data_IF_851596897542
#
_entry.id   IF_851596897542
#
_cell.length_a   1.000
_cell.length_b   1.000
_cell.length_c   1.000
_cell.angle_alpha   90.00
_cell.angle_beta   90.00
_cell.angle_gamma   90.00
#
_symmetry.space_group_name_H-M   'P 1'
#
loop_
_entity.id
_entity.type
_entity.pdbx_description
1 polymer ?
#
# COMPACT_ATOMS: atom_id res chain seq x y z
N UNK A 1 1.67 -7.81 -17.92
CA UNK A 1 0.89 -6.90 -16.18
C UNK A 1 -0.14 -8.05 -16.04
N UNK A 2 -0.30 -8.29 -14.66
CA UNK A 2 -1.23 -9.23 -14.11
C UNK A 2 -2.58 -8.39 -13.89
N UNK A 3 -3.51 -9.60 -14.47
CA UNK A 3 -4.81 -9.01 -14.99
C UNK A 3 -5.56 -8.97 -13.57
N UNK A 4 -5.57 -7.63 -13.07
CA UNK A 4 -6.43 -6.87 -11.78
C UNK A 4 -8.20 -7.26 -11.89
N UNK A 5 -8.26 -7.85 -11.21
CA UNK A 5 -10.23 -8.64 -10.97
C UNK A 5 -10.50 -7.18 -10.38
N UNK A 6 -11.13 -6.05 -11.53
CA UNK A 6 -12.22 -5.67 -11.46
C UNK A 6 -13.52 -5.65 -10.84
N UNK A 7 -13.81 -4.95 -10.09
CA UNK A 7 -15.09 -5.36 -9.40
C UNK A 7 -16.87 -4.99 -10.49
N UNK A 8 -17.71 -6.05 -10.45
CA UNK A 8 -18.87 -5.50 -10.94
C UNK A 8 -19.82 -4.67 -10.80
N UNK A 9 -20.17 -3.16 -11.35
CA UNK A 9 -20.96 -2.83 -10.67
C UNK A 9 -22.24 -2.10 -11.97
N UNK A 10 -23.19 -2.17 -10.73
CA UNK A 10 -24.86 -1.69 -11.96
C UNK A 10 -24.07 -0.32 -12.58
N UNK A 11 -24.84 0.08 -13.86
CA UNK A 11 -25.18 1.50 -14.35
C UNK A 11 -25.38 2.60 -13.41
N UNK A 12 -26.05 2.21 -11.95
CA UNK A 12 -26.68 3.22 -10.87
C UNK A 12 -25.58 3.10 -10.14
N UNK A 13 -24.79 2.30 -9.56
CA UNK A 13 -23.67 2.49 -8.70
C UNK A 13 -22.54 3.17 -9.35
N UNK A 14 -22.41 2.79 -10.51
CA UNK A 14 -20.80 3.13 -11.42
C UNK A 14 -21.46 5.15 -11.37
N UNK A 15 -22.83 5.28 -11.61
CA UNK A 15 -22.83 7.00 -11.51
C UNK A 15 -22.95 7.49 -10.52
N UNK A 16 -23.18 7.00 -8.98
CA UNK A 16 -22.73 7.34 -7.72
C UNK A 16 -21.15 7.35 -7.65
N UNK A 17 -20.49 6.07 -7.87
CA UNK A 17 -19.23 6.24 -7.56
C UNK A 17 -18.09 7.35 -8.61
N UNK A 18 -18.76 7.34 -9.71
CA UNK A 18 -17.90 8.41 -10.16
C UNK A 18 -17.79 9.64 -10.14
N UNK A 19 -18.44 9.84 -8.81
CA UNK A 19 -18.02 11.71 -8.10
C UNK A 19 -17.68 11.49 -6.94
N UNK A 20 -16.71 10.69 -6.96
CA UNK A 20 -15.84 10.26 -5.30
C UNK A 20 -14.69 9.52 -5.90
N UNK A 21 -14.42 8.82 -6.61
CA UNK A 21 -13.53 7.97 -6.94
C UNK A 21 -12.89 8.25 -8.71
N UNK A 22 -11.84 8.29 -8.67
CA UNK A 22 -10.92 8.80 -10.03
C UNK A 22 -10.50 7.73 -11.06
N UNK A 23 -11.23 6.40 -10.65
CA UNK A 23 -11.24 5.44 -11.08
C UNK A 23 -11.96 4.00 -10.78
N UNK A 24 -12.56 3.55 -11.29
CA UNK A 24 -13.54 2.42 -10.99
C UNK A 24 -13.08 1.06 -11.00
N UNK A 25 -12.55 0.69 -12.31
CA UNK A 25 -11.45 -0.78 -12.87
C UNK A 25 -9.96 -0.85 -12.22
N UNK A 26 -9.72 0.21 -11.99
CA UNK A 26 -8.16 -0.16 -11.96
C UNK A 26 -8.14 -0.66 -10.58
N UNK A 27 -6.94 -0.79 -9.92
CA UNK A 27 -6.45 -1.18 -8.59
C UNK A 27 -5.93 0.00 -7.78
N UNK A 28 -5.89 1.42 -8.74
CA UNK A 28 -5.45 2.54 -8.00
C UNK A 28 -6.42 3.66 -8.15
N UNK A 29 -6.84 3.94 -7.30
CA UNK A 29 -7.41 5.43 -7.71
C UNK A 29 -7.29 6.39 -6.02
N UNK A 30 -7.90 7.35 -6.12
CA UNK A 30 -7.97 8.44 -5.57
C UNK A 30 -9.66 8.96 -5.17
N UNK A 31 -9.33 9.22 -3.92
CA UNK A 31 -10.73 9.78 -3.36
C UNK A 31 -10.86 11.15 -3.35
N UNK A 32 -12.28 11.60 -4.48
CA UNK A 32 -12.06 13.20 -4.40
C UNK A 32 -14.07 13.60 -3.88
N UNK A 33 -14.13 14.49 -3.64
CA UNK A 33 -15.21 15.51 -3.54
C UNK A 33 -15.85 14.45 -2.22
N UNK A 34 -15.00 14.23 -1.16
CA UNK A 34 -15.41 13.81 -0.01
C UNK A 34 -15.26 14.17 1.29
N UNK A 35 -15.71 14.25 2.00
CA UNK A 35 -15.62 15.05 3.45
C UNK A 35 -13.87 14.50 4.26
N UNK A 36 -12.65 14.89 4.83
CA UNK A 36 -11.74 14.22 5.04
C UNK A 36 -12.23 13.47 5.97
N UNK A 37 -12.93 13.84 6.92
CA UNK A 37 -13.48 12.62 8.31
C UNK A 37 -13.79 11.72 7.36
N UNK A 38 -14.60 11.54 6.60
CA UNK A 38 -15.65 9.93 5.31
C UNK A 38 -14.14 9.82 5.41
N UNK A 39 -13.71 10.28 4.40
CA UNK A 39 -12.16 9.40 3.82
C UNK A 39 -11.54 8.70 4.73
N UNK A 40 -10.85 9.28 6.09
CA UNK A 40 -10.43 8.74 6.99
C UNK A 40 -11.19 7.57 7.79
N UNK A 41 -12.16 8.10 8.05
CA UNK A 41 -13.31 6.61 8.17
C UNK A 41 -13.54 5.14 7.38
N UNK A 42 -13.70 6.05 6.21
CA UNK A 42 -13.75 4.61 5.15
C UNK A 42 -12.49 4.00 5.09
N UNK A 43 -11.34 4.39 5.08
CA UNK A 43 -9.83 3.58 4.95
C UNK A 43 -9.50 2.68 6.30
N UNK A 44 -10.44 3.65 7.35
CA UNK A 44 -10.00 2.90 8.61
C UNK A 44 -11.17 1.31 8.47
N UNK A 45 -12.10 1.67 8.11
CA UNK A 45 -13.06 0.31 8.06
C UNK A 45 -12.44 -0.60 6.69
N UNK A 46 -11.88 0.02 5.60
CA UNK A 46 -11.32 -0.68 5.03
C UNK A 46 -10.01 -1.26 5.22
N UNK A 47 -9.26 -1.50 6.33
CA UNK A 47 -8.14 -1.87 6.46
C UNK A 47 -8.67 -3.29 7.82
N UNK A 48 -9.89 -3.56 7.79
CA UNK A 48 -10.83 -4.49 8.56
C UNK A 48 -11.45 -5.15 7.36
N UNK A 49 -11.67 -4.85 6.48
CA UNK A 49 -12.56 -5.47 5.64
C UNK A 49 -12.04 -6.14 4.26
N UNK A 50 -13.17 -7.15 3.78
CA UNK A 50 -12.24 -8.47 2.80
C UNK A 50 -12.75 -7.44 1.09
N UNK A 51 -13.64 -6.61 1.29
CA UNK A 51 -14.37 -6.05 0.31
C UNK A 51 -13.26 -4.82 -0.39
N UNK A 52 -13.98 -4.70 -1.69
CA UNK A 52 -12.88 -2.99 -2.06
C UNK A 52 -13.40 -2.13 -1.40
N UNK A 53 -12.83 -0.95 -2.01
CA UNK A 53 -12.86 0.12 -0.91
C UNK A 53 -14.24 0.90 -1.41
N UNK A 54 -14.83 0.60 -2.87
CA UNK A 54 -15.71 1.29 -3.72
C UNK A 54 -16.96 0.62 -3.25
N UNK A 55 -16.61 -0.79 -3.02
CA UNK A 55 -17.78 -1.60 -2.42
C UNK A 55 -18.54 -1.34 -0.97
N UNK A 56 -17.26 -1.27 -0.05
CA UNK A 56 -17.41 -0.97 0.96
C UNK A 56 -18.23 0.67 1.37
N UNK A 57 -17.78 1.71 0.54
CA UNK A 57 -18.35 3.31 0.32
C UNK A 57 -19.80 2.59 -0.30
N UNK A 58 -19.86 2.01 -1.51
CA UNK A 58 -21.98 1.51 -1.68
C UNK A 58 -22.19 1.44 -0.07
N UNK A 59 -21.78 0.05 0.31
CA UNK A 59 -22.75 -0.48 1.49
C UNK A 59 -22.77 0.02 2.69
N UNK A 60 -21.84 1.01 3.35
CA UNK A 60 -21.34 1.48 4.59
C UNK A 60 -21.95 2.52 4.88
N UNK A 61 -21.66 3.71 3.16
CA UNK A 61 -21.34 5.04 3.62
C UNK A 61 -22.52 5.95 2.78
N UNK A 62 -22.81 5.76 0.90
CA UNK A 62 -23.28 6.34 0.65
C UNK A 62 -24.83 6.82 0.83
N UNK A 63 -25.23 5.87 1.47
CA UNK A 63 -27.09 6.63 2.35
C UNK A 63 -26.76 7.50 3.61
N UNK A 64 -25.68 7.62 3.92
CA UNK A 64 -25.06 8.79 5.32
C UNK A 64 -24.86 10.39 4.43
N UNK A 65 -24.62 10.23 3.31
CA UNK A 65 -23.91 11.26 2.95
C UNK A 65 -24.96 12.01 2.40
N UNK A 66 -25.14 13.21 3.11
CA UNK A 66 -25.88 14.78 2.59
C UNK A 66 -25.34 14.98 1.52
N UNK A 67 -25.73 14.85 0.00
CA UNK A 67 -25.35 15.33 -1.21
C UNK A 67 -26.09 17.06 -1.30
N UNK A 68 -26.71 17.29 -0.57
CA UNK A 68 -27.66 18.78 -1.09
C UNK A 68 -26.62 19.78 -1.10
N UNK A 69 -25.39 19.46 -0.97
CA UNK A 69 -24.76 20.76 -0.77
C UNK A 69 -23.70 20.79 -1.80
N UNK A 70 -23.59 19.95 -2.75
CA UNK A 70 -22.10 19.40 -3.78
C UNK A 70 -22.17 20.42 -5.10
N UNK A 71 -23.73 20.20 -5.22
CA UNK A 71 -23.77 21.51 -5.80
C UNK A 71 -24.16 23.00 -6.38
N UNK A 72 -23.09 23.35 -5.08
CA UNK A 72 -23.50 25.12 -5.35
C UNK A 72 -22.17 25.61 -5.21
N UNK A 73 -20.49 24.69 -4.68
CA UNK A 73 -19.21 25.27 -5.08
C UNK A 73 -18.73 24.74 -6.30
N UNK A 74 -18.85 25.64 -7.56
CA UNK A 74 -18.38 25.22 -8.42
C UNK A 74 -16.49 25.77 -8.19
N UNK A 75 -16.03 24.61 -7.68
CA UNK A 75 -14.53 24.48 -7.65
C UNK A 75 -13.39 24.54 -8.92
N UNK A 76 -14.30 24.46 -10.24
CA UNK A 76 -13.40 24.96 -11.36
C UNK A 76 -13.38 26.27 -11.85
N UNK A 77 -13.93 27.51 -11.08
CA UNK A 77 -13.76 28.82 -10.87
C UNK A 77 -12.49 28.71 -10.28
N UNK A 78 -11.80 29.39 -11.31
CA UNK A 78 -10.19 29.28 -10.65
C UNK A 78 -9.03 28.36 -10.77
N UNK A 79 -9.32 27.02 -10.94
CA UNK A 79 -8.63 25.85 -10.95
C UNK A 79 -7.53 26.24 -12.06
N UNK A 80 -7.86 26.88 -13.14
CA UNK A 80 -6.96 26.65 -14.16
C UNK A 80 -5.88 28.21 -13.36
N UNK A 81 -6.13 29.29 -12.78
CA UNK A 81 -5.14 30.21 -12.48
C UNK A 81 -4.51 29.72 -11.64
N UNK A 82 -5.08 28.87 -10.23
CA UNK A 82 -4.20 28.51 -9.70
C UNK A 82 -2.96 27.00 -10.15
N UNK A 83 -3.53 26.74 -10.99
CA UNK A 83 -2.73 25.24 -11.79
C UNK A 83 -1.23 26.36 -12.76
N UNK A 84 -1.70 27.36 -12.85
CA UNK A 84 -0.52 27.81 -13.23
C UNK A 84 -0.04 28.92 -12.90
N UNK A 85 -0.49 29.37 -11.74
CA UNK A 85 0.15 29.74 -10.13
C UNK A 85 1.21 28.79 -10.12
N UNK A 86 1.24 27.67 -9.57
CA UNK A 86 1.71 26.67 -9.26
C UNK A 86 2.52 25.98 -9.97
N UNK A 87 2.34 25.90 -11.41
CA UNK A 87 3.60 25.83 -12.24
C UNK A 87 4.63 26.57 -12.36
N UNK A 88 4.06 27.85 -12.10
CA UNK A 88 5.14 28.87 -12.43
C UNK A 88 6.15 28.91 -10.97
N UNK A 89 5.51 28.77 -9.45
CA UNK A 89 5.46 28.90 -8.46
C UNK A 89 6.57 27.45 -8.25
N UNK A 90 6.43 26.26 -8.49
CA UNK A 90 6.90 25.43 -8.42
C UNK A 90 7.70 24.63 -9.51
N UNK A 91 7.65 24.75 -10.41
CA UNK A 91 8.65 24.50 -11.67
C UNK A 91 9.82 25.24 -12.02
N UNK A 92 9.29 26.76 -11.97
CA UNK A 92 10.27 27.52 -12.13
C UNK A 92 11.34 28.05 -11.16
N UNK A 93 10.51 28.34 -9.53
CA UNK A 93 11.11 28.85 -8.59
C UNK A 93 11.48 27.47 -7.59
N UNK A 94 11.40 26.40 -7.97
CA UNK A 94 12.04 25.44 -7.18
C UNK A 94 11.48 25.33 -5.83
N UNK A 95 10.28 25.55 -5.11
CA UNK A 95 9.38 25.59 -4.19
C UNK A 95 9.41 24.55 -3.73
N UNK A 96 9.91 23.38 -3.39
CA UNK A 96 9.24 21.93 -3.36
C UNK A 96 8.12 22.10 -1.89
N UNK A 97 8.49 23.23 -0.90
CA UNK A 97 7.81 22.85 0.44
C UNK A 97 6.55 23.17 -0.06
N UNK A 98 6.11 24.18 -1.02
CA UNK A 98 4.87 24.36 -1.32
C UNK A 98 3.71 23.00 -2.28
N UNK A 99 5.13 21.70 -2.31
CA UNK A 99 3.82 20.39 -2.70
C UNK A 99 3.64 19.78 -1.68
N UNK A 100 3.91 20.14 -0.13
CA UNK A 100 3.48 19.58 0.83
C UNK A 100 1.88 20.18 1.39
N UNK A 101 1.48 21.03 0.99
CA UNK A 101 0.37 21.63 1.36
C UNK A 101 -0.70 21.14 0.35
N UNK A 102 -0.67 20.47 -0.47
CA UNK A 102 -1.24 19.40 -0.90
C UNK A 102 -1.35 18.15 -0.68
N UNK A 103 -2.52 17.14 -0.38
CA UNK A 103 -2.82 16.06 -0.04
C UNK A 103 -3.37 15.58 -0.78
N UNK A 104 -3.43 13.99 -0.98
CA UNK A 104 -4.28 12.89 -1.85
C UNK A 104 -4.41 11.40 -0.32
N UNK A 105 -5.80 11.49 -0.66
CA UNK A 105 -6.31 9.82 -0.12
C UNK A 105 -5.96 8.72 -1.05
N UNK A 106 -5.37 8.25 -1.46
CA UNK A 106 -5.29 7.26 -2.77
C UNK A 106 -4.99 5.67 -2.05
N UNK A 107 -6.14 5.20 -2.74
CA UNK A 107 -6.11 3.17 -2.57
C UNK A 107 -5.58 2.63 -3.38
N UNK A 108 -4.56 1.93 -2.79
CA UNK A 108 -3.90 0.89 -3.78
C UNK A 108 -4.19 -0.89 -3.71
N UNK A 109 -4.92 -1.37 -4.31
CA UNK A 109 -5.73 -2.52 -4.37
C UNK A 109 -5.09 -3.84 -5.11
N UNK A 110 -5.13 -5.26 -4.33
CA UNK A 110 -4.66 -6.43 -5.24
C UNK A 110 -2.75 -5.98 -5.64
N UNK A 111 -2.48 -5.39 -4.39
CA UNK A 111 -0.63 -5.03 -4.58
C UNK A 111 -0.20 -6.35 -3.54
N UNK A 112 1.38 -7.08 -4.40
CA UNK A 112 1.70 -8.13 -3.15
C UNK A 112 2.37 -7.33 -1.97
N UNK A 113 2.12 -8.90 -1.08
CA UNK A 113 3.06 -8.06 0.05
C UNK A 113 4.35 -7.33 0.06
N UNK A 114 4.91 -7.84 -1.11
CA UNK A 114 6.41 -7.25 -1.07
C UNK A 114 6.13 -5.80 -1.69
N UNK A 115 5.24 -5.42 -2.61
CA UNK A 115 5.10 -4.18 -3.26
C UNK A 115 4.17 -3.57 -1.72
N UNK A 116 3.51 -4.23 -1.43
CA UNK A 116 3.26 -3.21 -0.01
C UNK A 116 3.99 -2.73 1.19
N UNK A 117 4.79 -3.47 1.29
CA UNK A 117 6.29 -2.83 2.24
C UNK A 117 6.85 -2.30 1.06
N UNK A 118 7.15 -2.06 -0.01
CA UNK A 118 7.53 -0.58 -1.01
C UNK A 118 6.90 0.79 -0.58
N UNK A 119 5.30 0.49 -0.54
CA UNK A 119 4.78 1.67 -0.49
C UNK A 119 4.57 2.37 0.33
N UNK A 120 4.84 1.34 1.57
CA UNK A 120 4.88 1.31 3.28
C UNK A 120 6.09 2.46 3.66
N UNK A 121 7.21 2.30 2.89
CA UNK A 121 8.52 2.72 3.23
C UNK A 121 8.09 4.10 3.64
N UNK A 122 8.04 5.14 3.21
CA UNK A 122 7.96 6.24 3.46
C UNK A 122 7.75 7.19 4.58
N UNK A 123 8.03 7.85 5.85
CA UNK A 123 7.66 7.97 6.76
C UNK A 123 6.86 9.76 7.00
N UNK A 124 7.03 9.86 6.01
CA UNK A 124 6.01 11.37 5.84
C UNK A 124 4.29 10.97 5.23
N UNK A 125 3.95 10.20 5.25
CA UNK A 125 2.75 9.68 4.74
C UNK A 125 1.82 8.66 5.93
N UNK A 126 0.78 8.94 5.92
CA UNK A 126 -0.25 6.91 6.64
C UNK A 126 -0.47 6.56 5.75
N UNK A 127 -0.55 5.46 6.44
CA UNK A 127 -0.86 4.31 5.26
C UNK A 127 -1.71 3.27 6.25
N UNK A 128 -2.72 2.65 6.54
CA UNK A 128 -3.76 1.71 6.50
C UNK A 128 -3.85 0.27 5.35
N UNK A 129 -3.04 -0.34 5.49
CA UNK A 129 -3.03 -1.94 5.24
C UNK A 129 -3.89 -2.91 5.19
N UNK A 130 -4.67 -3.65 4.78
CA UNK A 130 -5.96 -4.85 5.37
C UNK A 130 -4.66 -5.98 5.89
N UNK A 131 -5.28 -6.01 7.53
CA UNK A 131 -4.72 -6.76 8.03
C UNK A 131 -4.66 -8.62 8.02
N UNK A 132 -3.72 -9.05 8.11
CA UNK A 132 -3.82 -10.40 7.79
C UNK A 132 -3.99 -10.96 9.05
N UNK A 133 -3.96 -10.28 10.21
CA UNK A 133 -4.82 -10.86 11.76
C UNK A 133 -6.15 -10.64 11.88
N UNK A 134 -7.43 -10.08 10.87
CA UNK A 134 -8.55 -9.50 10.82
C UNK A 134 -8.92 -10.28 10.18
N UNK A 135 -8.62 -10.01 8.69
CA UNK A 135 -9.02 -10.95 7.52
C UNK A 135 -8.72 -12.13 6.80
N UNK A 136 -9.27 -13.18 6.76
CA UNK A 136 -9.29 -14.26 6.57
C UNK A 136 -8.80 -14.05 5.03
N UNK A 137 -8.03 -15.10 4.36
CA UNK A 137 -7.56 -15.26 3.11
C UNK A 137 -7.30 -16.28 2.05
N UNK A 138 -8.76 -17.13 2.78
CA UNK A 138 -9.05 -18.34 2.15
C UNK A 138 -10.56 -17.97 1.11
N UNK A 139 -10.98 -16.85 0.80
CA UNK A 139 -11.50 -16.45 0.39
C UNK A 139 -10.34 -15.86 -1.23
N UNK A 140 -12.04 -16.98 -2.57
CA UNK A 140 -10.95 -16.54 -4.17
C UNK A 140 -11.62 -15.39 -4.37
N UNK A 141 -10.93 -14.23 -4.77
CA UNK A 141 -11.16 -13.35 -5.89
C UNK A 141 -11.65 -13.42 -7.17
N UNK A 142 -12.05 -13.39 -8.15
CA UNK A 142 -12.20 -13.50 -9.53
C UNK A 142 -12.01 -15.07 -9.87
N UNK A 143 -12.88 -16.19 -8.99
CA UNK A 143 -12.65 -17.62 -8.79
C UNK A 143 -11.12 -17.96 -8.66
N UNK A 144 -9.80 -17.17 -7.79
CA UNK A 144 -8.75 -18.04 -7.66
C UNK A 144 -7.74 -17.17 -6.26
N UNK A 145 -7.16 -17.90 -5.50
CA UNK A 145 -6.52 -17.37 -4.52
C UNK A 145 -5.70 -16.01 -4.86
N UNK A 146 -5.54 -15.28 -3.97
CA UNK A 146 -5.26 -14.01 -3.83
C UNK A 146 -3.64 -13.49 -3.81
N UNK A 147 -2.50 -14.45 -4.64
CA UNK A 147 -1.49 -13.90 -4.92
C UNK A 147 -0.89 -13.70 -6.20
N UNK A 148 -0.33 -12.93 -6.26
CA UNK A 148 0.23 -11.88 -7.35
C UNK A 148 1.44 -12.61 -8.22
N UNK A 149 0.75 -12.72 -9.67
CA UNK A 149 1.01 -13.70 -10.87
C UNK A 149 2.30 -12.92 -11.95
N UNK A 150 3.39 -12.98 -11.35
CA UNK A 150 4.36 -12.24 -12.21
C UNK A 150 4.33 -12.09 -13.46
N UNK A 151 4.01 -11.63 -14.58
CA UNK A 151 4.16 -12.42 -16.14
C UNK A 151 4.79 -12.81 -16.88
N UNK A 152 6.56 -12.55 -15.71
CA UNK A 152 7.76 -13.11 -16.37
C UNK A 152 8.24 -14.64 -15.75
N UNK A 153 7.46 -14.64 -14.20
CA UNK A 153 7.12 -16.36 -13.90
C UNK A 153 6.64 -17.17 -14.35
N UNK A 154 5.34 -16.59 -14.62
CA UNK A 154 4.39 -17.21 -15.16
C UNK A 154 4.63 -17.56 -16.83
N UNK A 155 5.17 -17.00 -17.30
CA UNK A 155 6.02 -17.63 -18.58
C UNK A 155 6.68 -18.02 -19.01
N UNK A 156 7.89 -18.48 -17.94
CA UNK A 156 8.70 -19.03 -17.77
C UNK A 156 8.46 -21.03 -17.41
N UNK A 157 9.24 -21.76 -17.77
CA UNK A 157 9.03 -23.05 -17.22
C UNK A 157 8.58 -23.31 -15.65
N UNK A 158 8.86 -22.72 -14.79
CA UNK A 158 8.12 -22.12 -14.00
C UNK A 158 6.75 -22.06 -13.27
N UNK A 159 6.19 -21.28 -14.06
CA UNK A 159 5.08 -21.18 -14.07
C UNK A 159 4.03 -21.82 -13.68
N UNK A 160 3.90 -22.77 -14.21
CA UNK A 160 2.72 -24.26 -13.36
C UNK A 160 3.27 -24.46 -12.22
N UNK A 161 4.41 -24.76 -11.92
CA UNK A 161 4.96 -25.12 -10.77
C UNK A 161 4.38 -23.55 -9.51
N UNK A 162 4.85 -22.84 -9.53
CA UNK A 162 4.50 -21.59 -8.79
C UNK A 162 2.91 -21.69 -8.86
N UNK A 163 2.04 -21.88 -9.78
CA UNK A 163 0.75 -21.47 -9.24
C UNK A 163 0.28 -22.78 -8.66
N UNK A 164 0.85 -23.99 -9.25
CA UNK A 164 0.56 -25.02 -8.28
C UNK A 164 0.93 -24.82 -6.26
N UNK A 165 2.03 -24.29 -6.41
CA UNK A 165 2.27 -24.77 -5.27
C UNK A 165 1.81 -23.48 -3.94
N UNK A 166 1.61 -22.25 -4.76
CA UNK A 166 1.20 -20.88 -4.44
C UNK A 166 -0.15 -21.63 -3.79
N UNK A 167 -1.12 -22.26 -4.99
CA UNK A 167 -2.49 -22.69 -4.81
C UNK A 167 -2.17 -23.80 -3.19
N UNK A 168 -1.43 -24.70 -3.22
CA UNK A 168 -1.22 -25.72 -2.11
C UNK A 168 -1.33 -25.12 -0.85
N UNK A 169 -0.23 -23.84 -0.80
CA UNK A 169 0.01 -22.65 0.07
C UNK A 169 -1.28 -22.55 1.02
N UNK A 170 -2.01 -21.81 0.07
CA UNK A 170 -3.48 -21.21 0.46
C UNK A 170 -4.69 -22.55 0.90
N UNK A 171 -4.92 -23.40 -0.04
CA UNK A 171 -5.93 -24.57 0.36
C UNK A 171 -5.48 -24.97 1.82
N UNK A 172 -3.78 -25.12 2.46
CA UNK A 172 -3.17 -25.94 3.72
C UNK A 172 -3.49 -24.78 4.79
N UNK A 173 -3.49 -23.12 4.46
CA UNK A 173 -4.05 -22.12 5.24
C UNK A 173 -5.53 -22.51 5.20
N UNK A 174 -6.57 -22.59 4.00
CA UNK A 174 -7.29 -23.03 4.52
C UNK A 174 -8.39 -24.07 5.36
N UNK A 175 -7.74 -24.65 5.26
CA UNK A 175 -8.23 -26.13 5.55
C UNK A 175 -7.82 -25.66 7.14
N UNK A 176 -7.19 -25.28 7.45
CA UNK A 176 -5.54 -24.70 9.20
C UNK A 176 -7.00 -23.66 9.64
N UNK A 177 -7.54 -23.01 9.17
CA UNK A 177 -8.31 -21.49 9.91
C UNK A 177 -9.11 -22.35 10.55
N UNK A 178 -10.14 -23.38 10.16
CA UNK A 178 -11.59 -23.71 11.23
C UNK A 178 -10.96 -24.61 12.52
N UNK A 179 -10.04 -25.44 11.97
CA UNK A 179 -9.06 -26.37 12.87
C UNK A 179 -8.33 -25.71 13.91
N UNK A 180 -7.63 -24.68 13.79
CA UNK A 180 -6.86 -23.30 14.89
C UNK A 180 -7.90 -22.50 15.12
N UNK A 181 -9.35 -22.41 14.71
CA UNK A 181 -10.41 -21.45 15.45
C UNK A 181 -11.33 -22.18 16.69
N UNK A 182 -11.29 -23.96 16.31
CA UNK A 182 -11.61 -24.71 17.34
C UNK A 182 -10.72 -24.58 18.14
N UNK A 183 -9.49 -24.96 18.19
CA UNK A 183 -8.60 -25.14 18.89
C UNK A 183 -8.17 -23.72 19.90
N UNK A 184 -8.69 -22.63 19.55
CA UNK A 184 -8.52 -21.33 20.29
C UNK A 184 -10.15 -21.05 21.01
N UNK A 185 -10.96 -21.49 20.28
CA UNK A 185 -12.14 -21.96 21.18
C UNK A 185 -12.11 -22.90 22.22
N UNK A 186 -11.64 -23.84 22.36
CA UNK A 186 -11.71 -24.62 23.47
C UNK A 186 -10.39 -24.43 24.35
N UNK A 187 -9.48 -23.73 23.97
CA UNK A 187 -8.04 -22.87 25.13
C UNK A 187 -8.58 -21.88 25.40
N UNK A 188 -9.68 -21.12 24.97
CA UNK A 188 -10.07 -19.64 25.50
C UNK A 188 -11.38 -19.37 25.78
N UNK A 189 -12.00 -20.30 26.17
CA UNK A 189 -13.73 -20.25 27.05
C UNK A 189 -14.01 -18.93 27.00
N UNK A 190 -15.41 -18.62 26.56
CA UNK A 190 -15.73 -17.28 26.62
C UNK A 190 -16.28 -16.81 27.92
N UNK A 191 -16.79 -15.69 28.42
CA UNK A 191 -16.70 -15.24 30.03
C UNK A 191 -18.41 -14.61 29.50
N UNK A 192 -19.07 -15.48 30.45
CA UNK A 192 -20.64 -15.39 30.73
C UNK A 192 -20.44 -13.62 29.90
N UNK A 193 -19.78 -12.66 30.70
CA UNK A 193 -19.60 -11.27 30.44
C UNK A 193 -19.71 -10.34 29.31
N UNK A 194 -18.47 -11.49 28.38
CA UNK A 194 -18.27 -11.10 27.09
C UNK A 194 -19.26 -11.09 26.15
N UNK A 195 -19.45 -9.64 25.39
CA UNK A 195 -20.17 -9.94 23.73
C UNK A 195 -19.57 -10.99 23.01
N UNK A 196 -20.56 -11.58 22.56
CA UNK A 196 -20.31 -13.14 21.74
C UNK A 196 -19.57 -12.36 20.61
N UNK A 197 -20.14 -11.32 20.05
CA UNK A 197 -19.25 -10.70 18.98
C UNK A 197 -17.50 -10.14 18.59
N UNK A 198 -17.52 -9.77 20.21
CA UNK A 198 -15.97 -9.42 20.79
C UNK A 198 -15.19 -10.91 20.89
N UNK A 199 -15.85 -11.53 21.30
CA UNK A 199 -15.38 -12.91 21.53
C UNK A 199 -15.09 -13.77 20.41
N UNK A 200 -16.13 -13.89 19.31
CA UNK A 200 -15.40 -14.65 18.24
C UNK A 200 -14.47 -13.89 17.30
N UNK A 201 -14.69 -12.31 17.10
CA UNK A 201 -13.13 -11.67 16.57
C UNK A 201 -12.07 -11.79 17.64
N UNK A 202 -12.20 -12.11 18.80
CA UNK A 202 -11.06 -12.38 19.30
C UNK A 202 -10.20 -13.55 18.77
N UNK A 203 -11.00 -14.57 18.85
CA UNK A 203 -10.98 -16.04 18.38
C UNK A 203 -10.51 -16.26 17.08
N UNK A 204 -11.06 -15.83 16.05
CA UNK A 204 -10.52 -15.57 14.58
C UNK A 204 -8.83 -14.69 14.53
N UNK A 205 -8.77 -13.60 15.24
CA UNK A 205 -8.08 -13.01 14.90
C UNK A 205 -6.38 -13.85 15.72
N UNK A 206 -7.15 -14.51 16.82
CA UNK A 206 -6.12 -15.61 17.13
C UNK A 206 -5.40 -16.87 16.23
N UNK A 207 -6.53 -17.15 15.75
CA UNK A 207 -6.52 -18.05 14.63
C UNK A 207 -5.62 -17.73 13.24
N UNK A 208 -5.91 -16.68 12.70
CA UNK A 208 -5.44 -15.84 11.72
C UNK A 208 -3.71 -15.57 12.09
N UNK A 209 -3.93 -15.00 13.14
CA UNK A 209 -2.02 -14.82 13.61
C UNK A 209 -1.46 -15.72 13.74
N UNK A 210 -1.54 -17.26 13.88
CA UNK A 210 -1.11 -18.20 14.16
C UNK A 210 -0.93 -18.84 13.29
N UNK A 211 -1.77 -18.53 11.99
CA UNK A 211 -1.49 -19.22 10.53
C UNK A 211 -1.37 -18.24 9.13
N UNK A 212 -0.81 -17.10 9.38
CA UNK A 212 -0.32 -15.91 8.79
C UNK A 212 0.64 -16.13 8.16
N UNK A 213 1.95 -16.81 9.02
CA UNK A 213 3.21 -17.19 8.06
C UNK A 213 3.16 -18.32 7.13
N UNK A 214 1.80 -18.92 7.05
CA UNK A 214 1.94 -19.89 5.44
C UNK A 214 0.98 -18.84 4.74
N UNK A 215 1.30 -17.89 4.68
CA UNK A 215 0.50 -16.81 3.54
C UNK A 215 1.66 -16.72 2.75
N UNK A 216 2.13 -16.55 1.45
CA UNK A 216 3.05 -16.34 1.12
C UNK A 216 3.82 -15.35 0.32
N UNK A 217 5.10 -14.48 -0.10
CA UNK A 217 5.07 -12.94 0.33
C UNK A 217 4.10 -12.67 -1.58
N UNK A 218 3.66 -13.55 -1.94
CA UNK A 218 3.44 -13.22 -3.46
C UNK A 218 1.86 -12.54 -2.81
N UNK A 219 1.16 -12.77 -1.66
CA UNK A 219 -0.09 -12.80 -1.37
C UNK A 219 -0.79 -11.29 -1.29
N UNK A 220 -1.74 -11.16 -1.85
CA UNK A 220 -2.45 -9.63 -2.21
C UNK A 220 -2.98 -9.09 -1.23
N UNK A 221 -2.62 -7.29 -0.85
CA UNK A 221 -3.13 -7.08 -0.12
C UNK A 221 -3.41 -5.32 -0.89
N UNK A 222 -4.55 -4.66 0.17
CA UNK A 222 -4.96 -3.51 -0.40
C UNK A 222 -4.63 -2.24 0.98
N UNK A 223 -3.77 -1.59 0.02
CA UNK A 223 -3.41 -0.54 1.13
C UNK A 223 -3.84 1.02 0.40
N UNK A 224 -4.54 2.10 2.03
CA UNK A 224 -5.16 2.81 1.77
C UNK A 224 -3.33 3.98 2.19
N UNK A 225 -3.32 4.79 1.78
CA UNK A 225 -2.18 5.94 2.13
C UNK A 225 -3.02 7.40 2.09
N UNK A 226 -2.12 8.09 2.55
CA UNK A 226 -2.47 9.36 2.71
C UNK A 226 -1.74 9.97 2.52
N UNK A 227 -1.08 11.03 2.10
CA UNK A 227 0.46 11.57 1.92
C UNK A 227 0.16 13.07 0.60
N UNK A 228 1.06 13.90 0.98
CA UNK A 228 1.47 15.24 0.32
C UNK A 228 1.86 14.93 -1.10
N UNK A 229 1.82 15.95 -1.95
CA UNK A 229 2.53 16.14 -3.08
C UNK A 229 3.94 15.43 -3.54
N UNK A 230 5.00 16.44 -2.33
CA UNK A 230 5.94 15.82 -2.19
C UNK A 230 6.35 13.85 -2.12
N UNK A 231 5.23 13.85 -0.76
CA UNK A 231 6.20 12.59 -0.39
C UNK A 231 5.62 11.77 -1.32
N UNK A 232 4.36 12.13 -2.20
CA UNK A 232 4.15 10.89 -3.62
C UNK A 232 4.97 10.64 -4.60
N UNK A 233 5.57 12.07 -4.71
CA UNK A 233 6.52 11.85 -5.78
C UNK A 233 7.81 11.38 -5.12
N UNK A 234 8.31 11.44 -4.13
CA UNK A 234 9.36 10.42 -3.38
C UNK A 234 8.94 9.41 -3.57
N UNK A 235 7.85 9.30 -3.03
CA UNK A 235 7.34 7.75 -3.41
C UNK A 235 7.72 6.91 -4.92
N UNK A 236 6.92 7.81 -5.79
CA UNK A 236 6.98 7.48 -7.22
C UNK A 236 8.56 7.24 -7.79
N UNK A 237 9.17 7.75 -7.34
CA UNK A 237 10.83 7.89 -7.78
C UNK A 237 11.76 6.76 -7.15
N UNK A 238 11.41 6.41 -6.46
CA UNK A 238 11.87 5.27 -5.25
C UNK A 238 11.18 3.99 -6.16
N UNK A 239 9.43 4.11 -6.39
CA UNK A 239 8.85 3.06 -7.06
C UNK A 239 10.00 2.10 -8.36
N UNK A 240 10.04 3.52 -9.04
CA UNK A 240 10.59 3.81 -10.43
C UNK A 240 11.84 3.10 -10.64
N UNK A 241 12.76 3.38 -9.29
CA UNK A 241 14.27 3.14 -9.05
C UNK A 241 13.97 1.48 -8.62
N UNK A 242 13.18 1.12 -8.65
CA UNK A 242 13.62 -0.54 -7.48
C UNK A 242 13.27 -1.65 -8.80
N UNK A 243 14.31 -2.91 -8.50
CA UNK A 243 14.12 -3.98 -9.59
C UNK A 243 13.06 -4.90 -9.64
N UNK A 244 11.80 -4.10 -8.84
CA UNK A 244 10.72 -5.00 -8.54
C UNK A 244 9.53 -4.72 -9.96
N UNK A 245 9.72 -5.39 -11.16
CA UNK A 245 8.29 -5.24 -12.07
C UNK A 245 7.10 -4.76 -11.66
N UNK A 246 6.45 -5.07 -10.96
CA UNK A 246 5.34 -5.03 -10.19
C UNK A 246 5.31 -3.82 -9.75
N UNK A 247 6.69 -2.95 -8.89
CA UNK A 247 6.74 -1.47 -8.25
C UNK A 247 6.58 -0.54 -9.54
N UNK A 248 7.33 -0.86 -10.62
CA UNK A 248 8.04 0.16 -11.60
C UNK A 248 6.07 0.70 -12.34
N UNK A 249 5.50 -0.71 -12.66
CA UNK A 249 4.14 -0.82 -13.28
C UNK A 249 3.03 -0.54 -12.28
N UNK A 250 2.99 -0.63 -11.04
CA UNK A 250 2.38 0.43 -10.42
C UNK A 250 2.20 2.05 -10.06
N UNK A 251 3.79 2.20 -10.19
CA UNK A 251 4.21 3.65 -9.85
C UNK A 251 3.56 4.29 -11.00
N UNK A 252 3.62 4.01 -12.40
CA UNK A 252 2.62 4.39 -13.43
C UNK A 252 1.50 4.35 -13.49
N UNK A 253 0.75 3.48 -12.89
CA UNK A 253 -0.77 3.74 -12.51
C UNK A 253 -1.08 4.74 -11.26
N UNK A 254 -0.29 4.53 -9.96
CA UNK A 254 0.01 5.94 -9.26
C UNK A 254 -0.22 6.90 -9.88
N UNK A 255 0.85 7.24 -10.71
CA UNK A 255 1.08 8.51 -11.61
C UNK A 255 0.11 8.97 -12.42
N UNK A 256 -0.88 8.09 -13.03
CA UNK A 256 -1.97 8.76 -13.63
C UNK A 256 -3.29 9.07 -12.46
N UNK A 257 -3.58 8.47 -11.78
CA UNK A 257 -4.08 8.65 -10.59
C UNK A 257 -4.48 9.72 -10.05
N UNK A 258 -3.13 9.86 -9.31
CA UNK A 258 -2.43 11.23 -8.96
C UNK A 258 -2.79 12.54 -9.52
N UNK A 259 -2.45 12.17 -10.68
CA UNK A 259 -2.48 13.37 -11.98
C UNK A 259 -3.58 13.94 -11.66
N UNK A 260 -4.82 13.47 -11.99
CA UNK A 260 -6.06 13.74 -11.96
C UNK A 260 -6.93 14.81 -10.40
N UNK A 261 -5.75 14.54 -9.69
CA UNK A 261 -6.33 15.12 -8.24
C UNK A 261 -4.98 16.51 -7.77
N UNK A 262 -3.65 16.15 -8.24
CA UNK A 262 -2.47 17.33 -7.99
C UNK A 262 -1.65 17.27 -9.52
N UNK A 263 -2.05 17.77 -10.51
CA UNK A 263 -1.55 17.44 -11.68
C UNK A 263 -0.01 18.06 -11.32
N UNK A 264 0.00 19.11 -10.79
CA UNK A 264 0.79 20.55 -11.12
C UNK A 264 1.99 20.10 -10.17
N UNK A 265 2.02 19.26 -8.95
CA UNK A 265 3.07 18.23 -8.16
C UNK A 265 3.67 17.07 -8.23
N UNK A 266 3.42 16.98 -9.63
CA UNK A 266 4.07 15.60 -9.94
C UNK A 266 4.73 15.78 -11.73
N UNK A 267 4.45 16.71 -12.27
CA UNK A 267 5.16 17.23 -13.47
C UNK A 267 6.59 16.76 -13.74
N UNK A 268 7.14 16.62 -12.78
CA UNK A 268 8.89 16.40 -12.59
C UNK A 268 8.84 14.52 -12.56
N UNK A 269 8.33 14.11 -12.48
CA UNK A 269 8.02 12.30 -11.91
C UNK A 269 8.88 11.56 -12.62
N UNK A 270 8.36 12.25 -14.31
CA UNK A 270 8.79 11.49 -15.61
C UNK A 270 9.60 12.05 -16.46
N UNK A 271 9.70 13.14 -16.22
CA UNK A 271 10.78 13.57 -17.07
C UNK A 271 12.18 13.33 -17.01
N UNK A 272 12.60 12.90 -18.53
CA UNK A 272 14.39 12.36 -18.38
C UNK A 272 15.20 12.87 -17.77
N UNK A 273 14.76 14.48 -18.00
CA UNK A 273 16.46 15.16 -16.99
C UNK A 273 15.75 15.78 -15.51
N UNK A 274 14.59 15.00 -14.89
CA UNK A 274 14.53 15.26 -13.21
C UNK A 274 13.80 13.94 -12.79
N UNK A 275 12.96 13.72 -12.42
CA UNK A 275 12.58 12.34 -12.17
C UNK A 275 13.20 11.04 -12.72
N UNK A 276 12.73 10.96 -14.08
CA UNK A 276 13.95 10.00 -14.69
C UNK A 276 15.60 10.07 -14.22
N UNK A 277 16.50 11.25 -14.38
CA UNK A 277 17.73 11.24 -13.92
C UNK A 277 17.81 10.81 -12.31
N UNK A 278 16.67 11.02 -11.60
CA UNK A 278 16.45 10.79 -10.22
C UNK A 278 16.35 9.46 -10.02
N UNK A 279 15.52 8.49 -10.01
CA UNK A 279 15.31 7.50 -10.32
C UNK A 279 16.92 6.68 -10.88
N UNK A 280 16.99 7.44 -11.79
CA UNK A 280 18.38 6.52 -12.74
C UNK A 280 19.62 6.40 -11.53
N UNK A 281 19.43 7.69 -10.91
CA UNK A 281 20.76 7.57 -9.49
C UNK A 281 20.51 7.14 -8.45
N UNK A 282 19.08 7.10 -7.96
CA UNK A 282 18.88 5.82 -7.03
C UNK A 282 19.24 4.44 -7.61
N UNK A 283 18.71 3.73 -8.20
CA UNK A 283 19.36 2.62 -8.99
C UNK A 283 21.00 2.13 -9.74
N UNK A 284 21.56 3.29 -9.93
CA UNK A 284 22.64 3.07 -9.96
C UNK A 284 23.30 3.01 -8.55
N UNK A 285 23.10 4.03 -7.77
CA UNK A 285 23.82 3.65 -6.41
C UNK A 285 23.18 2.31 -5.97
N UNK A 286 21.85 1.92 -5.97
CA UNK A 286 21.69 0.88 -5.18
C UNK A 286 22.44 -0.54 -5.29
N UNK A 287 22.47 -0.63 -7.42
CA UNK A 287 23.28 -1.92 -8.09
C UNK A 287 24.85 -1.36 -7.81
N UNK A 288 25.61 -0.50 -7.38
CA UNK A 288 26.78 -0.42 -7.00
C UNK A 288 27.17 -0.95 -5.93
N UNK A 289 25.76 -0.31 -5.50
CA UNK A 289 26.10 -0.88 -3.27
C UNK A 289 25.86 -2.54 -3.39
N UNK A 290 24.97 -3.04 -4.37
CA UNK A 290 24.66 -4.68 -4.17
C UNK A 290 25.83 -5.10 -4.70
N UNK A 291 26.66 -4.59 -5.89
CA UNK A 291 28.30 -5.16 -6.41
C UNK A 291 29.11 -4.95 -4.71
N UNK A 292 28.98 -4.10 -4.35
CA UNK A 292 30.36 -3.61 -3.09
C UNK A 292 29.57 -4.79 -2.14
N UNK A 293 28.71 -4.75 -2.14
CA UNK A 293 28.12 -5.84 -0.62
C UNK A 293 28.45 -7.45 -1.10
N UNK A 294 28.50 -7.76 -2.42
CA UNK A 294 28.50 -9.28 -2.70
C UNK A 294 29.69 -9.25 -3.11
N UNK A 295 31.07 -8.30 -3.37
CA UNK A 295 32.48 -8.40 -3.20
C UNK A 295 32.81 -8.41 -1.83
N UNK A 296 32.41 -7.54 -0.53
CA UNK A 296 32.84 -8.05 0.31
C UNK A 296 31.88 -8.96 1.06
N UNK A 297 31.06 -9.61 1.38
CA UNK A 297 30.12 -10.30 2.08
C UNK A 297 29.81 -11.90 0.76
N UNK A 298 31.17 -12.22 -0.03
CA UNK A 298 30.64 -13.72 -0.75
C UNK A 298 30.00 -14.34 0.02
N UNK A 299 28.92 -15.49 -1.15
CA UNK A 299 27.79 -16.43 -0.76
C UNK A 299 28.41 -16.90 1.02
N UNK A 300 27.91 -16.24 1.94
CA UNK A 300 28.19 -17.40 2.76
C UNK A 300 27.30 -18.57 2.93
N UNK A 301 28.40 -19.71 3.24
CA UNK A 301 27.52 -21.00 3.29
C UNK A 301 26.33 -20.72 4.70
N UNK A 302 25.27 -21.03 4.18
CA UNK A 302 24.04 -20.75 5.41
C UNK A 302 24.91 -21.07 7.15
N UNK A 303 24.53 -19.84 7.77
CA UNK A 303 25.21 -20.00 9.07
C UNK A 303 24.96 -21.52 9.73
N UNK A 304 25.88 -22.43 9.91
CA UNK A 304 25.16 -23.42 10.95
C UNK A 304 25.25 -23.62 11.89
N UNK A 305 24.77 -22.00 12.48
CA UNK A 305 23.96 -21.77 13.81
C UNK A 305 22.85 -20.82 13.98
N UNK A 306 21.60 -20.99 14.40
CA UNK A 306 20.71 -20.05 14.92
C UNK A 306 21.54 -18.82 15.49
N UNK A 307 21.65 -17.74 14.82
CA UNK A 307 21.75 -16.07 15.19
C UNK A 307 20.09 -15.83 15.95
N UNK A 308 19.79 -16.20 17.35
CA UNK A 308 19.06 -15.33 17.70
C UNK A 308 19.57 -14.48 18.57
N UNK A 309 19.93 -13.15 17.65
CA UNK A 309 21.64 -12.30 18.63
C UNK A 309 21.36 -11.96 19.58
N UNK A 310 22.60 -11.54 20.02
CA UNK A 310 22.72 -11.02 21.74
C UNK A 310 24.08 -9.89 21.42
N UNK A 311 23.88 -8.84 22.23
CA UNK A 311 24.56 -7.44 21.89
C UNK A 311 26.19 -7.76 22.16
N UNK A 312 26.56 -7.34 21.51
CA UNK A 312 28.62 -8.19 21.63
C UNK A 312 29.36 -6.91 21.93
N UNK A 313 29.11 -5.48 21.62
CA UNK A 313 29.32 -3.94 21.89
C UNK A 313 28.56 -2.95 21.38
N UNK A 314 29.23 -1.68 21.72
CA UNK A 314 28.28 -0.75 21.95
C UNK A 314 29.37 0.75 21.87
N UNK A 315 28.91 1.69 21.16
CA UNK A 315 29.93 3.15 21.13
C UNK A 315 29.57 3.53 22.76
N UNK A 316 30.85 3.51 23.25
CA UNK A 316 30.60 4.22 24.78
C UNK A 316 30.43 5.89 24.96
N UNK A 317 30.99 6.59 23.94
CA UNK A 317 30.26 7.64 23.67
C UNK A 317 29.20 8.19 23.44
N UNK A 318 28.54 7.58 22.48
CA UNK A 318 27.21 7.44 21.53
C UNK A 318 26.50 8.66 22.40
N UNK A 319 26.19 8.47 23.30
CA UNK A 319 25.53 9.66 24.14
C UNK A 319 26.10 11.09 23.56
N UNK A 320 27.79 11.41 24.21
CA UNK A 320 28.50 12.37 24.05
C UNK A 320 28.33 12.89 22.46
N UNK A 321 28.56 12.30 21.83
CA UNK A 321 28.11 12.63 20.36
C UNK A 321 26.84 13.07 19.79
N UNK A 322 25.85 12.41 20.38
CA UNK A 322 24.32 12.55 20.04
C UNK A 322 23.95 14.43 21.11
N UNK A 323 24.67 14.48 22.31
CA UNK A 323 24.50 15.73 22.83
C UNK A 323 25.24 16.49 21.96
N UNK A 324 26.40 16.41 21.53
CA UNK A 324 27.12 17.25 20.37
C UNK A 324 27.00 17.75 19.32
N UNK A 325 25.93 16.45 18.57
CA UNK A 325 25.72 16.80 17.20
C UNK A 325 23.73 17.74 17.74
N UNK A 326 23.38 17.70 18.85
CA UNK A 326 22.50 18.59 18.75
C UNK A 326 22.51 19.98 19.60
N UNK A 327 23.61 19.92 19.84
CA UNK A 327 24.11 21.05 20.18
C UNK A 327 24.95 22.10 19.00
N UNK A 328 25.51 21.61 18.32
CA UNK A 328 26.06 21.82 17.08
C UNK A 328 25.37 23.16 16.02
N UNK A 329 23.99 23.14 16.32
CA UNK A 329 23.25 24.20 15.65
C UNK A 329 23.55 25.43 15.97
N UNK A 330 24.32 25.66 17.42
CA UNK A 330 24.19 27.07 18.07
C UNK A 330 25.11 27.16 18.25
#
# INVERSE_FOLDING_TARGET
>A
MTPYVAEDFSSTERAVLRRYFTNLDGPVFALVNLPEVVKGALFARYSRSAKSLRRLFLDEFVNDLDVSGDATVDATVGLERAEALYDKVFFEYGDDSVAQLGGVHLACEQASNILTKALEWGRLMSYLEQSTRYIAYDARLGGRYRFFRDPDVLASPLGARYVGDMDRMFDSYAELVPTMTDYFRASFPKSPNDSDFVYRQAIRAKAFDALRGLLPAASLSNVGIYGTGQAYEALLLRLKSLPLPEANAYADLMLTELRKVIPSFLKRVDLPERGGAWSDYLRTNADAMGEVASLLFPTAAPADEPSSVTLVDFDPDGEVKTVAAMLYPY
#
